data_IF_212263474170
#
_entry.id   IF_212263474170
#
_cell.length_a   1.000
_cell.length_b   1.000
_cell.length_c   1.000
_cell.angle_alpha   90.00
_cell.angle_beta   90.00
_cell.angle_gamma   90.00
#
_symmetry.space_group_name_H-M   'P 1'
#
loop_
_entity.id
_entity.type
_entity.pdbx_description
1 polymer ?
#
# COMPACT_ATOMS: atom_id res chain seq x y z
N UNK A 1 5.52 2.74 5.36
CA UNK A 1 6.05 2.45 4.28
C UNK A 1 5.46 2.34 2.91
N UNK A 2 3.92 2.47 2.38
CA UNK A 2 3.25 2.59 0.96
C UNK A 2 3.51 4.22 1.00
N UNK A 3 3.00 4.68 1.95
CA UNK A 3 2.66 6.59 2.45
C UNK A 3 3.71 6.86 2.46
N UNK A 4 4.93 6.97 2.62
CA UNK A 4 6.63 7.40 2.25
C UNK A 4 6.41 7.54 0.92
N UNK A 5 6.60 6.14 0.33
CA UNK A 5 6.92 5.86 -0.79
C UNK A 5 6.30 6.65 -1.53
N UNK A 6 4.67 7.17 -1.34
CA UNK A 6 3.91 7.49 -2.25
C UNK A 6 4.20 9.36 -2.09
N UNK A 7 4.94 9.32 -1.03
CA UNK A 7 5.16 10.97 -0.95
C UNK A 7 6.54 11.16 -1.86
N UNK A 8 7.76 10.38 -1.36
CA UNK A 8 8.82 10.54 -1.50
C UNK A 8 9.59 9.66 -2.75
N UNK A 9 10.63 9.96 -3.96
CA UNK A 9 10.77 9.69 -5.29
C UNK A 9 11.54 8.42 -4.34
N UNK A 10 12.42 8.71 -3.30
CA UNK A 10 13.88 7.79 -2.87
C UNK A 10 13.06 6.54 -2.14
N UNK A 11 12.33 6.68 -1.43
CA UNK A 11 11.27 5.30 -0.45
C UNK A 11 10.82 5.03 -1.88
N UNK A 12 10.00 5.64 -3.34
CA UNK A 12 9.41 5.09 -3.81
C UNK A 12 10.53 3.63 -4.52
N UNK A 13 11.86 4.44 -5.34
CA UNK A 13 12.58 3.67 -5.63
C UNK A 13 13.00 2.49 -4.72
N UNK A 14 13.47 2.50 -3.18
CA UNK A 14 13.70 1.45 -2.05
C UNK A 14 12.25 0.52 -1.92
N UNK A 15 10.89 1.29 -2.33
CA UNK A 15 9.50 0.01 -2.08
C UNK A 15 9.71 -0.48 -3.62
N UNK A 16 9.85 -0.60 -5.12
CA UNK A 16 10.48 -1.00 -5.93
C UNK A 16 11.63 -2.00 -6.04
N UNK A 17 12.50 -1.96 -6.24
CA UNK A 17 13.62 -2.35 -5.82
C UNK A 17 13.55 -3.64 -4.89
N UNK A 18 12.78 -2.84 -3.46
CA UNK A 18 12.21 -4.76 -2.93
C UNK A 18 11.16 -5.55 -3.62
N UNK A 19 10.21 -4.60 -3.89
CA UNK A 19 9.18 -5.56 -4.96
C UNK A 19 10.16 -6.43 -5.93
N UNK A 20 10.79 -6.12 -6.73
CA UNK A 20 11.41 -6.63 -7.40
C UNK A 20 12.78 -7.18 -7.21
N UNK A 21 13.19 -7.72 -5.72
CA UNK A 21 13.93 -8.30 -5.26
C UNK A 21 15.77 -8.08 -5.58
N UNK A 22 15.23 -6.70 -5.37
CA UNK A 22 16.81 -6.14 -5.80
C UNK A 22 17.96 -5.56 -4.43
N UNK A 23 16.58 -5.61 -3.38
CA UNK A 23 17.23 -4.99 -2.23
C UNK A 23 16.84 -6.16 -1.45
N UNK A 24 17.29 -6.19 -0.56
CA UNK A 24 16.66 -7.21 1.09
C UNK A 24 17.01 -6.38 2.34
N UNK A 25 17.60 -5.11 2.19
CA UNK A 25 18.00 -4.30 3.46
C UNK A 25 16.73 -3.09 3.47
N UNK A 26 16.24 -3.34 4.64
CA UNK A 26 15.58 -2.31 5.42
C UNK A 26 14.75 -1.25 4.37
N UNK A 27 13.35 -1.66 4.55
CA UNK A 27 12.45 -0.38 4.39
C UNK A 27 11.98 -0.16 5.49
N UNK A 28 12.07 0.85 6.32
CA UNK A 28 11.53 0.97 7.30
C UNK A 28 9.83 1.26 7.17
N UNK A 29 9.28 -0.19 7.56
CA UNK A 29 8.16 -0.25 8.21
C UNK A 29 7.54 1.01 9.33
N UNK A 30 6.76 2.17 9.24
CA UNK A 30 5.94 3.24 9.68
C UNK A 30 4.69 2.82 9.38
N UNK A 31 4.04 3.03 11.05
CA UNK A 31 2.43 3.23 10.94
C UNK A 31 2.14 4.75 10.28
N UNK A 32 1.22 4.98 9.66
CA UNK A 32 0.67 6.42 9.29
C UNK A 32 -0.89 6.58 9.99
N UNK A 33 -1.22 7.48 10.79
CA UNK A 33 -1.63 7.23 12.00
C UNK A 33 -3.12 7.99 10.95
N UNK A 34 -2.93 8.76 9.61
CA UNK A 34 -3.72 9.33 8.70
C UNK A 34 -4.09 8.61 7.82
N UNK A 35 -3.14 7.46 7.22
CA UNK A 35 -3.77 6.06 6.77
C UNK A 35 -4.58 5.41 7.10
N UNK A 36 -4.58 4.97 8.95
CA UNK A 36 -5.29 4.19 9.47
C UNK A 36 -6.74 4.68 9.82
N UNK A 37 -6.95 6.08 9.92
CA UNK A 37 -7.90 6.85 9.83
C UNK A 37 -8.62 7.15 9.04
N UNK A 38 -8.39 7.23 7.36
CA UNK A 38 -8.66 6.46 6.45
C UNK A 38 -9.14 5.24 5.76
N UNK A 39 -8.44 4.47 6.11
CA UNK A 39 -8.88 3.05 6.58
C UNK A 39 -10.49 3.08 7.10
N UNK A 40 -10.49 3.57 8.40
CA UNK A 40 -11.70 3.48 9.53
C UNK A 40 -12.49 4.06 8.78
N UNK A 41 -12.49 5.34 8.42
CA UNK A 41 -13.65 6.28 7.43
C UNK A 41 -14.00 5.25 6.31
N UNK A 42 -13.24 4.55 6.02
CA UNK A 42 -13.61 3.59 4.15
C UNK A 42 -14.20 2.52 4.80
N UNK A 43 -14.12 1.56 5.68
CA UNK A 43 -14.87 0.90 6.29
C UNK A 43 -16.35 1.14 7.06
N UNK A 44 -16.02 2.20 7.74
CA UNK A 44 -17.57 2.78 8.38
C UNK A 44 -18.64 3.00 6.72
N UNK A 45 -17.79 3.60 6.11
CA UNK A 45 -18.59 3.92 4.44
C UNK A 45 -18.83 2.54 3.79
N UNK A 46 -18.45 1.45 4.07
CA UNK A 46 -18.61 0.38 3.26
C UNK A 46 -17.89 0.31 2.03
N UNK A 47 -16.54 1.12 1.61
CA UNK A 47 -15.74 1.15 0.71
C UNK A 47 -15.03 -0.20 0.81
N UNK A 48 -14.75 -0.74 1.87
CA UNK A 48 -14.05 -2.27 2.46
C UNK A 48 -14.50 -2.52 2.57
N UNK A 49 -14.67 -4.04 2.80
CA UNK A 49 -14.86 -5.07 3.65
C UNK A 49 -14.07 -6.17 4.39
N UNK A 50 -13.84 -6.26 5.24
CA UNK A 50 -13.06 -7.58 6.29
C UNK A 50 -13.18 -8.55 5.52
N UNK A 51 -12.56 -9.26 5.28
CA UNK A 51 -12.21 -11.15 5.24
C UNK A 51 -12.50 -12.03 5.97
N UNK A 52 -12.57 -13.29 6.01
CA UNK A 52 -12.76 -14.00 7.12
C UNK A 52 -10.84 -14.40 7.98
N UNK A 53 -10.19 -13.93 6.44
CA UNK A 53 -8.80 -14.32 6.91
C UNK A 53 -8.32 -12.75 7.72
N UNK A 54 -9.09 -11.42 7.47
CA UNK A 54 -8.41 -10.47 8.37
C UNK A 54 -8.23 -9.87 7.38
N UNK A 55 -8.21 -10.42 6.01
CA UNK A 55 -7.74 -8.75 4.93
C UNK A 55 -8.70 -8.46 4.68
N UNK A 56 -8.18 -7.03 4.09
CA UNK A 56 -9.42 -6.57 3.15
C UNK A 56 -9.54 -6.31 1.64
N UNK A 57 -10.83 -6.51 1.72
CA UNK A 57 -11.04 -5.94 -0.05
C UNK A 57 -11.72 -5.05 -0.35
N UNK A 58 -11.90 -4.33 -1.92
CA UNK A 58 -13.07 -3.44 -2.12
C UNK A 58 -14.61 -3.67 -1.98
N UNK A 59 -15.38 -3.39 -1.86
CA UNK A 59 -16.89 -3.34 -2.46
C UNK A 59 -17.10 -3.25 -3.46
N UNK A 60 -18.23 -3.19 -3.97
CA UNK A 60 -18.46 -2.48 -5.53
C UNK A 60 -18.49 -0.97 -5.03
N UNK A 61 -19.06 -0.64 -4.02
CA UNK A 61 -19.10 0.73 -3.67
C UNK A 61 -17.62 1.35 -4.20
N UNK A 62 -16.54 0.36 -3.49
CA UNK A 62 -15.32 0.93 -2.97
C UNK A 62 -14.80 0.77 -4.66
N UNK A 63 -14.65 -0.49 -5.47
CA UNK A 63 -14.46 -0.46 -6.32
C UNK A 63 -15.15 0.38 -7.78
N UNK A 64 -16.67 1.14 -7.91
CA UNK A 64 -16.58 2.52 -8.30
C UNK A 64 -16.11 3.37 -8.26
N UNK A 65 -16.23 3.61 -7.04
CA UNK A 65 -15.23 5.19 -6.20
C UNK A 65 -13.83 5.39 -6.81
N UNK A 66 -13.06 4.22 -6.95
CA UNK A 66 -11.79 3.89 -7.29
C UNK A 66 -11.88 3.80 -8.98
N UNK A 67 -12.79 3.61 -9.79
CA UNK A 67 -12.79 3.69 -11.11
C UNK A 67 -13.49 5.20 -11.76
N UNK A 68 -14.23 5.76 -10.32
CA UNK A 68 -14.37 7.47 -10.71
C UNK A 68 -13.03 8.03 -10.64
N UNK A 69 -12.35 7.78 -9.80
CA UNK A 69 -10.80 8.23 -9.72
C UNK A 69 -9.87 7.96 -10.55
N UNK A 70 -9.74 7.08 -11.25
CA UNK A 70 -9.20 6.34 -12.67
C UNK A 70 -9.10 7.03 -13.89
N UNK A 71 -10.44 7.39 -14.08
CA UNK A 71 -11.09 8.65 -15.34
C UNK A 71 -10.09 9.70 -15.11
N UNK A 72 -10.04 10.29 -14.04
CA UNK A 72 -9.27 11.73 -13.93
C UNK A 72 -8.18 11.35 -14.42
N UNK A 73 -7.36 11.79 -15.20
CA UNK A 73 -6.11 11.71 -15.79
C UNK A 73 -4.79 12.14 -15.05
N UNK A 74 -5.82 13.53 -14.29
CA UNK A 74 -5.01 14.82 -13.60
C UNK A 74 -4.85 14.72 -12.60
N UNK A 75 -5.80 13.89 -11.90
CA UNK A 75 -6.49 13.87 -9.97
C UNK A 75 -5.20 12.82 -10.20
N UNK A 76 -4.08 12.69 -8.78
CA UNK A 76 -3.28 11.87 -8.43
C UNK A 76 -1.96 11.67 -9.35
N UNK A 77 -1.82 11.66 -10.76
CA UNK A 77 -1.15 11.20 -11.52
C UNK A 77 0.06 10.33 -11.15
N UNK A 78 0.52 11.01 -10.62
CA UNK A 78 1.69 10.41 -9.93
C UNK A 78 1.69 9.26 -9.13
N UNK A 79 0.64 9.25 -8.19
CA UNK A 79 0.32 7.99 -7.48
C UNK A 79 0.07 6.69 -8.27
N UNK A 80 -0.92 7.35 -9.17
CA UNK A 80 -1.40 6.23 -9.72
C UNK A 80 -0.63 5.34 -10.87
N UNK A 81 0.28 6.03 -11.28
CA UNK A 81 2.19 5.54 -11.83
C UNK A 81 2.34 4.98 -11.18
N UNK A 82 3.07 5.35 -10.11
CA UNK A 82 3.85 4.45 -9.00
C UNK A 82 2.97 3.51 -8.42
N UNK A 83 1.96 2.91 -8.09
CA UNK A 83 1.08 2.31 -7.96
C UNK A 83 0.91 1.31 -8.99
N UNK A 84 1.12 1.48 -10.14
CA UNK A 84 0.47 0.94 -11.23
C UNK A 84 1.92 -0.49 -11.47
N UNK A 85 3.06 0.59 -11.25
CA UNK A 85 4.89 -0.23 -11.43
C UNK A 85 5.01 -1.20 -9.75
N UNK A 86 4.24 -0.65 -9.29
CA UNK A 86 4.51 -1.95 -7.96
C UNK A 86 3.44 -3.11 -8.05
N UNK A 87 2.08 -2.99 -8.30
CA UNK A 87 0.82 -3.69 -8.59
C UNK A 87 0.69 -4.94 -7.82
N UNK A 88 0.83 -6.00 -8.28
CA UNK A 88 1.21 -7.72 -7.68
C UNK A 88 2.19 -7.90 -7.06
N UNK A 89 3.35 -7.17 -7.19
CA UNK A 89 5.04 -7.36 -7.19
C UNK A 89 4.72 -7.26 -5.44
N UNK A 90 3.91 -6.66 -4.42
CA UNK A 90 4.16 -6.66 -3.48
C UNK A 90 3.21 -7.97 -2.93
N UNK A 91 3.61 -9.03 -2.90
CA UNK A 91 2.74 -10.08 -2.45
C UNK A 91 2.78 -10.28 -1.08
N UNK A 92 1.58 -11.30 -0.35
CA UNK A 92 1.94 -11.25 0.91
C UNK A 92 2.93 -11.93 1.73
N UNK A 93 3.95 -12.66 0.73
CA UNK A 93 4.53 -13.66 1.22
C UNK A 93 5.98 -12.49 1.62
N UNK A 94 6.23 -11.50 0.66
CA UNK A 94 6.78 -10.29 0.56
C UNK A 94 6.69 -9.45 2.14
N UNK A 95 5.71 -9.18 2.11
CA UNK A 95 4.96 -8.45 3.16
C UNK A 95 4.98 -9.72 4.13
N UNK A 96 5.16 -10.23 4.76
CA UNK A 96 5.69 -11.31 5.63
C UNK A 96 7.10 -11.16 6.00
N UNK A 97 7.98 -11.54 5.04
CA UNK A 97 9.02 -11.60 5.05
C UNK A 97 10.06 -10.28 5.49
N UNK A 98 9.34 -8.97 5.39
CA UNK A 98 9.55 -7.79 6.25
C UNK A 98 9.25 -7.41 7.51
N UNK A 99 8.08 -7.76 7.75
CA UNK A 99 7.35 -7.82 9.19
C UNK A 99 8.46 -8.43 9.85
N UNK A 100 8.85 -9.93 9.18
CA UNK A 100 9.77 -11.08 10.45
C UNK A 100 11.03 -10.09 10.62
N UNK A 101 11.64 -9.38 9.39
CA UNK A 101 13.05 -8.88 9.41
C UNK A 101 12.99 -7.96 10.36
N UNK A 102 11.85 -6.51 10.28
CA UNK A 102 11.49 -5.61 11.43
C UNK A 102 11.50 -6.01 12.91
N UNK A 103 10.68 -7.20 12.77
CA UNK A 103 10.95 -7.80 14.53
C UNK A 103 11.92 -8.10 14.65
N UNK A 104 12.75 -8.97 14.07
CA UNK A 104 14.12 -8.95 14.92
C UNK A 104 15.16 -8.03 14.52
N UNK A 105 15.06 -6.80 13.74
CA UNK A 105 15.80 -5.73 14.17
C UNK A 105 15.43 -4.92 15.08
N UNK A 106 14.35 -5.06 16.08
CA UNK A 106 14.07 -4.38 16.91
C UNK A 106 13.68 -5.18 18.05
N UNK A 107 14.71 -6.16 18.06
CA UNK A 107 14.80 -7.24 19.76
C UNK A 107 16.25 -6.56 20.39
#
# INVERSE_FOLDING_TARGET
>A
MISLALTFESDMNILIDFANDRTHEYTPIRFDPAVNRALNYALADSMFAQQANGLYRLTDKGKKFVSEIDKDTDLMAREKERLYTLSNKLTEAKIKDIMSLWRYSNA
#
